data_IF_956814854141
#
_entry.id   IF_956814854141
#
_cell.length_a   1.000
_cell.length_b   1.000
_cell.length_c   1.000
_cell.angle_alpha   90.00
_cell.angle_beta   90.00
_cell.angle_gamma   90.00
#
_symmetry.space_group_name_H-M   'P 1'
#
loop_
_entity.id
_entity.type
_entity.pdbx_description
1 polymer ?
#
# COMPACT_ATOMS: atom_id res chain seq x y z
N UNK A 1 -7.12 25.82 -29.08
CA UNK A 1 -8.19 26.12 -28.42
C UNK A 1 -7.48 25.69 -27.24
N UNK A 2 -7.98 26.77 -25.87
CA UNK A 2 -7.51 26.65 -24.46
C UNK A 2 -8.10 25.54 -23.98
N UNK A 3 -7.52 24.57 -23.20
CA UNK A 3 -8.38 23.80 -22.55
C UNK A 3 -9.59 24.38 -21.77
N UNK A 4 -9.03 25.67 -21.25
CA UNK A 4 -10.32 26.26 -20.05
C UNK A 4 -11.80 26.68 -21.02
N UNK A 5 -11.50 26.65 -22.59
CA UNK A 5 -13.12 26.42 -23.43
C UNK A 5 -13.21 25.08 -23.57
N UNK A 6 -12.49 24.50 -23.46
CA UNK A 6 -12.57 23.34 -23.40
C UNK A 6 -13.82 22.69 -22.39
N UNK A 7 -13.55 23.08 -20.86
CA UNK A 7 -13.93 22.37 -20.02
C UNK A 7 -15.04 23.45 -20.07
N UNK A 8 -15.50 24.57 -20.29
CA UNK A 8 -15.82 25.39 -20.30
C UNK A 8 -17.41 25.03 -21.57
N UNK A 9 -16.88 24.13 -22.24
CA UNK A 9 -17.80 23.79 -23.60
C UNK A 9 -18.07 22.39 -23.12
N UNK A 10 -17.30 21.82 -22.35
CA UNK A 10 -18.01 20.23 -21.83
C UNK A 10 -18.75 20.42 -20.40
N UNK A 11 -19.14 21.97 -20.34
CA UNK A 11 -19.76 22.57 -18.67
C UNK A 11 -18.62 22.11 -17.34
N UNK A 12 -18.30 23.64 -16.75
CA UNK A 12 -17.52 23.13 -15.80
C UNK A 12 -18.34 22.75 -14.60
N UNK A 13 -17.37 22.29 -13.73
CA UNK A 13 -17.64 21.40 -12.41
C UNK A 13 -19.26 21.33 -12.29
N UNK A 14 -20.45 20.22 -12.69
CA UNK A 14 -21.33 20.46 -12.27
C UNK A 14 -21.59 20.35 -11.14
N UNK A 15 -22.83 21.16 -10.46
CA UNK A 15 -23.37 20.38 -9.37
C UNK A 15 -23.57 18.83 -8.96
N UNK A 16 -23.69 18.18 -10.37
CA UNK A 16 -23.06 16.25 -10.28
C UNK A 16 -21.88 16.04 -9.97
N UNK A 17 -21.36 16.79 -10.36
CA UNK A 17 -19.59 16.24 -10.44
C UNK A 17 -19.49 16.77 -8.74
N UNK A 18 -19.76 18.09 -8.33
CA UNK A 18 -19.22 18.65 -7.02
C UNK A 18 -20.09 17.55 -5.92
N UNK A 19 -20.84 17.01 -5.69
CA UNK A 19 -22.01 16.22 -5.62
C UNK A 19 -21.11 14.90 -5.17
N UNK A 20 -20.74 14.17 -6.35
CA UNK A 20 -20.15 12.95 -6.33
C UNK A 20 -18.24 13.24 -5.99
N UNK A 21 -17.75 13.99 -5.89
CA UNK A 21 -16.43 14.25 -5.54
C UNK A 21 -16.62 14.41 -3.58
N UNK A 22 -17.60 14.94 -3.25
CA UNK A 22 -18.02 15.46 -1.55
C UNK A 22 -18.16 13.89 -1.45
N UNK A 23 -19.06 12.80 -2.31
CA UNK A 23 -19.41 11.99 -1.60
C UNK A 23 -18.43 10.70 -1.76
N UNK A 24 -17.06 10.79 -2.67
CA UNK A 24 -16.05 9.79 -2.31
C UNK A 24 -14.84 10.02 -1.20
N UNK A 25 -15.34 12.03 -1.01
CA UNK A 25 -14.39 12.51 -0.07
C UNK A 25 -14.94 11.93 1.51
N UNK A 26 -16.47 12.22 1.57
CA UNK A 26 -17.09 11.65 2.67
C UNK A 26 -16.11 10.36 3.50
N UNK A 27 -16.03 9.20 2.71
CA UNK A 27 -15.94 8.04 2.91
C UNK A 27 -14.45 7.73 3.27
N UNK A 28 -13.24 8.25 2.36
CA UNK A 28 -12.33 8.21 2.75
C UNK A 28 -11.39 8.66 4.21
N UNK A 29 -12.20 9.62 4.81
CA UNK A 29 -12.57 10.09 6.23
C UNK A 29 -12.91 8.92 7.26
N UNK A 30 -14.16 8.35 6.88
CA UNK A 30 -14.45 7.49 7.52
C UNK A 30 -13.85 6.14 7.53
N UNK A 31 -13.03 5.93 6.84
CA UNK A 31 -11.84 5.09 6.96
C UNK A 31 -10.45 5.35 7.73
N UNK A 32 -10.38 6.47 7.94
CA UNK A 32 -9.22 6.70 9.37
C UNK A 32 -9.85 6.34 10.33
N UNK A 33 -11.06 6.66 10.72
CA UNK A 33 -11.18 6.61 11.88
C UNK A 33 -11.47 4.95 11.68
N UNK A 34 -12.10 3.81 11.16
CA UNK A 34 -12.19 2.56 11.20
C UNK A 34 -10.52 1.89 11.39
N UNK A 35 -9.81 2.94 10.98
CA UNK A 35 -7.79 2.26 11.43
C UNK A 35 -7.92 2.40 12.82
N UNK A 36 -7.99 3.97 13.34
CA UNK A 36 -7.87 4.21 14.32
C UNK A 36 -8.48 3.61 15.59
N UNK A 37 -9.63 2.95 15.09
CA UNK A 37 -11.02 2.16 16.43
C UNK A 37 -10.09 0.90 17.07
N UNK A 38 -9.38 0.48 15.59
CA UNK A 38 -8.48 -0.85 16.30
C UNK A 38 -7.61 -0.75 17.60
N UNK A 39 -6.96 0.19 17.28
CA UNK A 39 -5.67 0.71 18.54
C UNK A 39 -6.55 1.25 20.04
N UNK A 40 -7.50 1.75 19.70
CA UNK A 40 -8.44 1.71 21.54
C UNK A 40 -9.47 0.42 21.52
N UNK A 41 -9.40 -0.07 20.89
CA UNK A 41 -10.75 -1.14 20.96
C UNK A 41 -9.68 -2.73 21.47
N UNK A 42 -8.25 -2.82 21.13
CA UNK A 42 -7.13 -3.49 21.57
C UNK A 42 -6.61 -3.49 22.53
N UNK A 43 -7.02 -2.37 23.04
CA UNK A 43 -5.59 -1.46 23.91
C UNK A 43 -5.27 -2.90 25.56
N UNK A 44 -4.11 -2.84 25.83
CA UNK A 44 -4.33 -3.82 27.05
C UNK A 44 -3.93 -3.09 28.05
N UNK A 45 -4.93 -3.25 28.52
CA UNK A 45 -4.78 -1.98 30.12
C UNK A 45 -3.85 -2.82 31.13
N UNK A 46 -3.43 -1.63 31.89
CA UNK A 46 -2.36 -2.91 32.94
C UNK A 46 -3.26 -3.71 33.98
N UNK A 47 -2.52 -5.04 34.35
CA UNK A 47 -2.95 -6.08 34.67
C UNK A 47 -2.16 -6.49 35.50
N UNK A 48 -2.87 -7.71 35.78
CA UNK A 48 -2.19 -8.69 37.13
C UNK A 48 -2.63 -9.80 37.65
N UNK A 49 -2.06 -11.30 38.25
CA UNK A 49 -3.16 -12.24 38.43
C UNK A 49 -3.83 -11.86 39.42
N UNK A 50 -5.13 -12.49 39.04
CA UNK A 50 -5.73 -13.05 40.23
C UNK A 50 -5.64 -13.85 41.52
N UNK A 51 -5.35 -13.31 42.56
CA UNK A 51 -5.16 -14.49 43.59
C UNK A 51 -5.93 -15.60 43.93
N UNK A 52 -5.94 -16.82 44.42
CA UNK A 52 -6.67 -17.62 44.45
C UNK A 52 -7.93 -17.57 45.41
N UNK A 53 -9.32 -18.17 44.92
CA UNK A 53 -10.48 -17.62 46.24
C UNK A 53 -10.26 -17.93 47.62
N UNK A 54 -8.85 -18.86 48.01
CA UNK A 54 -8.48 -19.14 49.15
C UNK A 54 -8.30 -17.74 50.26
N UNK A 55 -7.56 -17.12 49.18
CA UNK A 55 -6.77 -15.60 50.11
C UNK A 55 -7.75 -14.65 50.85
N UNK A 56 -7.96 -14.24 51.67
CA UNK A 56 -8.74 -13.38 52.82
C UNK A 56 -8.46 -11.98 51.90
N UNK A 57 -8.51 -11.46 51.07
CA UNK A 57 -8.49 -10.15 50.44
C UNK A 57 -9.34 -8.82 51.19
N UNK A 58 -9.38 -9.03 52.42
CA UNK A 58 -9.83 -8.46 53.63
C UNK A 58 -8.76 -7.31 54.54
N UNK A 59 -7.92 -7.48 54.02
CA UNK A 59 -6.86 -6.49 54.40
C UNK A 59 -5.79 -5.73 53.47
N UNK A 60 -5.80 -4.98 53.63
CA UNK A 60 -4.92 -4.21 53.07
C UNK A 60 -3.75 -4.39 52.97
N UNK A 61 -2.14 -4.73 52.18
CA UNK A 61 -1.66 -5.35 51.14
C UNK A 61 -1.18 -6.83 51.63
N UNK A 62 -3.00 -7.70 51.53
CA UNK A 62 -2.51 -9.29 51.08
C UNK A 62 -2.25 -9.14 49.49
N UNK A 63 -2.50 -7.80 48.87
CA UNK A 63 -2.98 -8.43 47.83
C UNK A 63 -1.65 -7.99 46.85
N UNK A 64 -0.37 -7.48 47.35
CA UNK A 64 0.86 -6.78 47.26
C UNK A 64 1.51 -8.16 47.24
N UNK A 65 0.99 -9.08 48.50
CA UNK A 65 2.49 -10.21 48.97
C UNK A 65 1.95 -11.45 47.60
N UNK A 66 1.46 -11.02 46.67
CA UNK A 66 0.87 -12.67 45.80
C UNK A 66 1.93 -12.10 44.49
N UNK A 67 2.21 -10.69 44.47
CA UNK A 67 2.61 -10.62 43.00
C UNK A 67 4.07 -10.02 43.42
N UNK A 68 4.64 -10.55 42.28
CA UNK A 68 5.90 -10.19 41.86
C UNK A 68 6.71 -8.70 41.10
N UNK A 69 7.48 -7.89 41.48
CA UNK A 69 7.86 -6.48 41.13
C UNK A 69 8.92 -6.94 40.06
N UNK A 70 8.50 -5.91 39.10
CA UNK A 70 9.45 -5.95 37.70
C UNK A 70 10.47 -5.20 38.50
N UNK A 71 11.68 -4.92 37.93
CA UNK A 71 12.55 -3.64 37.58
C UNK A 71 12.87 -2.63 37.99
N UNK A 72 11.30 -2.29 37.72
CA UNK A 72 11.22 -0.27 38.18
C UNK A 72 9.86 -0.81 39.47
N UNK A 73 9.91 -1.65 39.81
CA UNK A 73 8.76 -1.51 41.10
C UNK A 73 7.41 -2.26 41.01
N UNK A 74 7.28 -2.12 39.56
CA UNK A 74 5.80 -2.11 39.66
C UNK A 74 5.09 -4.18 39.61
N UNK A 75 4.00 -3.93 39.57
CA UNK A 75 3.60 -5.53 39.73
C UNK A 75 4.24 -6.18 38.12
N UNK A 76 4.20 -7.41 38.00
CA UNK A 76 4.48 -7.82 37.16
C UNK A 76 2.99 -8.57 36.51
N UNK A 77 2.31 -8.70 35.32
CA UNK A 77 1.54 -8.55 35.28
C UNK A 77 1.24 -10.16 34.79
N UNK A 78 1.86 -11.06 34.47
CA UNK A 78 1.67 -12.46 34.05
C UNK A 78 2.39 -13.26 34.99
N UNK A 79 2.77 -13.34 36.05
CA UNK A 79 3.22 -13.75 36.91
C UNK A 79 3.03 -13.45 38.79
N UNK A 80 2.37 -14.83 39.22
CA UNK A 80 1.90 -14.41 41.09
C UNK A 80 3.08 -15.51 41.31
N UNK A 81 3.20 -15.21 42.96
CA UNK A 81 3.87 -16.01 43.81
C UNK A 81 2.63 -17.52 44.04
N UNK A 82 3.44 -17.99 44.39
CA UNK A 82 2.41 -20.20 44.48
C UNK A 82 2.56 -19.54 46.09
N UNK A 83 3.06 -18.62 46.76
CA UNK A 83 3.11 -18.46 48.38
C UNK A 83 2.73 -17.18 48.77
N UNK A 84 1.49 -17.00 49.34
CA UNK A 84 1.61 -14.91 49.88
C UNK A 84 2.72 -15.13 50.62
N UNK A 85 4.32 -14.04 50.05
CA UNK A 85 4.63 -13.71 50.94
C UNK A 85 4.79 -12.07 51.64
N UNK A 86 3.93 -12.91 52.91
CA UNK A 86 4.06 -11.79 54.12
C UNK A 86 4.98 -11.49 54.86
N UNK A 87 5.30 -10.00 54.95
CA UNK A 87 6.11 -9.42 56.08
C UNK A 87 8.07 -9.53 55.65
N UNK A 88 8.11 -9.38 54.04
CA UNK A 88 9.63 -9.08 53.58
C UNK A 88 9.29 -7.86 53.20
N UNK A 89 10.10 -6.82 54.10
CA UNK A 89 10.77 -5.92 53.58
C UNK A 89 11.70 -6.19 52.04
N UNK A 90 11.11 -5.15 50.99
CA UNK A 90 12.12 -5.34 50.29
C UNK A 90 13.35 -4.65 50.25
N UNK A 91 14.49 -5.34 50.94
CA UNK A 91 15.79 -4.49 50.75
C UNK A 91 17.05 -4.53 49.42
N UNK A 92 17.25 -3.70 49.48
CA UNK A 92 18.39 -3.61 48.51
C UNK A 92 19.63 -5.19 48.61
N UNK A 93 19.70 -5.54 47.99
CA UNK A 93 20.50 -6.22 47.20
C UNK A 93 21.12 -7.47 48.43
N UNK A 94 20.49 -9.30 48.73
CA UNK A 94 21.47 -10.06 48.60
C UNK A 94 20.43 -10.82 47.92
N UNK A 95 21.77 -12.31 47.69
CA UNK A 95 21.17 -13.10 46.47
C UNK A 95 20.35 -14.54 47.68
N UNK A 96 19.32 -14.63 48.10
CA UNK A 96 18.31 -15.73 48.87
C UNK A 96 18.53 -16.78 47.54
N UNK A 97 18.80 -17.90 47.45
CA UNK A 97 18.98 -19.08 46.47
C UNK A 97 17.44 -19.49 46.89
N UNK A 98 16.29 -19.13 47.25
CA UNK A 98 15.52 -19.91 46.89
C UNK A 98 14.71 -19.30 45.58
N UNK A 99 14.27 -20.25 44.78
CA UNK A 99 13.85 -20.09 43.25
C UNK A 99 12.29 -19.64 44.36
N UNK A 100 12.22 -18.48 44.47
CA UNK A 100 10.81 -18.34 44.45
C UNK A 100 9.58 -18.34 43.34
N UNK A 101 9.07 -19.28 44.10
CA UNK A 101 8.48 -20.43 42.92
C UNK A 101 7.21 -19.55 42.36
N UNK A 102 7.26 -18.90 41.15
CA UNK A 102 6.24 -17.73 40.66
C UNK A 102 5.49 -18.75 39.61
N UNK A 103 4.59 -18.94 39.50
CA UNK A 103 3.93 -19.64 38.53
C UNK A 103 2.87 -18.73 37.71
N UNK A 104 2.46 -18.86 36.03
CA UNK A 104 1.55 -18.16 35.38
C UNK A 104 0.06 -18.28 36.02
N UNK A 105 -0.55 -16.92 35.81
CA UNK A 105 -1.82 -16.46 36.31
C UNK A 105 -3.08 -17.82 35.67
N UNK A 106 -3.32 -18.52 36.87
CA UNK A 106 -3.88 -19.86 36.66
C UNK A 106 -5.51 -19.36 37.07
N UNK A 107 -5.89 -18.41 37.56
CA UNK A 107 -7.40 -17.62 38.40
C UNK A 107 -7.69 -16.58 37.77
N UNK A 108 -7.62 -16.17 36.37
CA UNK A 108 -7.92 -15.04 35.36
C UNK A 108 -7.13 -13.78 36.03
N UNK A 109 -7.06 -12.91 35.48
CA UNK A 109 -6.41 -11.54 35.45
C UNK A 109 -7.42 -10.64 35.81
N UNK A 110 -7.33 -9.73 37.35
CA UNK A 110 -7.64 -8.62 37.14
C UNK A 110 -6.86 -7.16 36.73
N UNK A 111 -8.04 -6.42 35.58
CA UNK A 111 -7.43 -5.16 34.66
C UNK A 111 -7.94 -3.76 35.77
N UNK A 112 -6.66 -3.20 35.47
CA UNK A 112 -7.26 -1.62 35.49
C UNK A 112 -8.14 -0.84 34.66
N UNK A 113 -9.42 -0.93 35.03
CA UNK A 113 -10.40 0.05 33.96
C UNK A 113 -10.80 1.15 34.25
N UNK A 114 -9.78 1.90 34.49
CA UNK A 114 -10.06 3.39 34.91
C UNK A 114 -9.70 4.36 33.72
N UNK A 115 -9.25 3.92 32.48
CA UNK A 115 -8.69 4.46 31.27
C UNK A 115 -9.65 3.95 29.92
N UNK A 116 -10.28 2.41 30.34
CA UNK A 116 -10.87 1.71 29.31
C UNK A 116 -11.30 0.90 30.03
N UNK A 117 -13.15 1.19 30.10
CA UNK A 117 -14.13 0.21 30.79
C UNK A 117 -14.06 -1.41 30.37
N UNK A 118 -14.05 -1.58 29.36
CA UNK A 118 -14.08 -2.65 28.54
C UNK A 118 -13.11 -3.01 26.84
N UNK A 119 -12.38 -3.80 26.75
CA UNK A 119 -11.10 -3.95 25.46
C UNK A 119 -11.58 -5.51 25.32
N UNK A 120 -11.14 -6.03 23.72
CA UNK A 120 -11.30 -7.05 23.18
C UNK A 120 -10.77 -8.04 23.68
N UNK A 121 -9.06 -7.41 24.54
CA UNK A 121 -8.22 -8.14 25.49
C UNK A 121 -8.81 -8.28 26.77
N UNK A 122 -9.60 -7.88 27.58
CA UNK A 122 -10.03 -7.49 28.79
C UNK A 122 -11.71 -8.81 28.74
N UNK A 123 -12.11 -8.90 27.77
CA UNK A 123 -13.34 -9.57 27.42
C UNK A 123 -13.23 -10.82 27.21
N UNK A 124 -11.96 -11.26 26.37
CA UNK A 124 -11.76 -13.06 26.14
C UNK A 124 -9.96 -13.16 26.84
N UNK A 125 -9.57 -12.29 27.42
CA UNK A 125 -8.62 -12.44 28.38
C UNK A 125 -7.16 -12.80 27.55
N UNK A 126 -7.16 -11.97 26.75
CA UNK A 126 -5.51 -11.73 25.75
C UNK A 126 -4.85 -11.85 26.16
N UNK A 127 -4.29 -12.06 27.15
CA UNK A 127 -2.66 -11.60 27.89
C UNK A 127 -2.20 -12.79 28.31
N UNK A 128 -0.75 -12.38 28.03
CA UNK A 128 0.63 -13.50 28.61
C UNK A 128 0.17 -14.50 27.64
N UNK A 129 -0.22 -15.75 28.25
CA UNK A 129 0.20 -17.34 27.28
C UNK A 129 -1.06 -17.01 25.96
N UNK A 130 -1.68 -15.97 26.30
CA UNK A 130 -3.40 -15.90 25.16
C UNK A 130 -2.33 -14.94 23.72
N UNK A 131 -1.94 -14.00 23.98
CA UNK A 131 -1.41 -12.68 23.73
C UNK A 131 -0.81 -13.49 22.02
N UNK A 132 -0.44 -14.45 21.77
CA UNK A 132 -0.49 -14.82 20.08
C UNK A 132 -1.97 -14.99 19.74
N UNK A 133 -3.20 -15.19 20.37
CA UNK A 133 -4.97 -15.06 19.82
C UNK A 133 -4.37 -13.83 19.22
N UNK A 134 -4.42 -12.55 20.23
CA UNK A 134 -4.27 -11.08 19.52
C UNK A 134 -3.53 -11.01 18.16
N UNK A 135 -2.44 -11.64 17.65
CA UNK A 135 -1.78 -11.10 16.96
C UNK A 135 -2.33 -12.08 15.68
N UNK A 136 -2.67 -13.27 15.79
CA UNK A 136 -3.53 -14.12 15.14
C UNK A 136 -4.72 -13.35 14.56
N UNK A 137 -5.63 -12.54 15.49
CA UNK A 137 -6.66 -11.68 14.80
C UNK A 137 -6.41 -10.48 13.75
N UNK A 138 -4.71 -10.11 13.75
CA UNK A 138 -4.17 -9.07 13.30
C UNK A 138 -3.89 -9.90 12.08
N UNK A 139 -3.02 -11.01 11.84
CA UNK A 139 -2.42 -11.61 11.09
C UNK A 139 -3.55 -12.28 9.88
N UNK A 140 -5.19 -12.65 10.83
CA UNK A 140 -6.26 -12.93 9.82
C UNK A 140 -6.71 -11.49 8.68
N UNK A 141 -6.87 -10.04 9.88
CA UNK A 141 -6.92 -8.92 8.80
C UNK A 141 -6.09 -8.87 7.70
N UNK A 142 -4.90 -9.53 7.68
CA UNK A 142 -3.97 -9.24 6.32
C UNK A 142 -4.38 -9.83 5.76
N UNK A 143 -4.67 -12.03 6.04
CA UNK A 143 -4.84 -12.43 5.28
C UNK A 143 -6.09 -11.78 4.43
N UNK A 144 -7.32 -11.16 4.67
CA UNK A 144 -8.63 -11.15 4.81
C UNK A 144 -8.00 -9.84 3.27
N UNK A 145 -6.89 -9.12 3.64
CA UNK A 145 -6.31 -7.64 2.91
C UNK A 145 -6.42 -8.54 1.57
N UNK A 146 -5.52 -9.26 1.52
CA UNK A 146 -4.77 -10.26 0.48
C UNK A 146 -6.18 -10.91 -0.32
N UNK A 147 -6.61 -11.47 0.48
CA UNK A 147 -8.05 -12.25 -0.66
C UNK A 147 -8.58 -11.37 -0.98
N UNK A 148 -8.88 -9.95 -0.47
CA UNK A 148 -9.68 -8.93 -0.87
C UNK A 148 -9.22 -8.40 -1.91
N UNK A 149 -7.97 -7.94 -2.31
CA UNK A 149 -7.41 -7.79 -3.25
C UNK A 149 -7.29 -8.63 -4.96
N UNK A 150 -7.73 -10.17 -4.48
CA UNK A 150 -7.88 -10.81 -5.51
C UNK A 150 -9.31 -10.90 -5.94
N UNK A 151 -10.34 -10.69 -4.99
CA UNK A 151 -11.26 -10.92 -5.25
C UNK A 151 -12.08 -9.41 -5.89
N UNK A 152 -11.84 -8.27 -5.17
CA UNK A 152 -12.29 -7.12 -5.21
C UNK A 152 -11.52 -6.83 -6.47
N UNK A 153 -10.10 -7.10 -6.71
CA UNK A 153 -10.09 -6.30 -8.09
C UNK A 153 -10.53 -7.19 -9.41
N UNK A 154 -10.88 -8.67 -9.25
CA UNK A 154 -11.69 -9.25 -10.86
C UNK A 154 -12.70 -8.69 -10.54
N UNK A 155 -13.56 -8.58 -9.41
CA UNK A 155 -14.98 -8.13 -9.19
C UNK A 155 -14.88 -6.37 -10.00
N UNK A 156 -14.27 -5.73 -9.65
CA UNK A 156 -13.78 -4.37 -10.38
C UNK A 156 -14.24 -4.10 -11.84
N UNK A 157 -12.96 -5.16 -12.06
CA UNK A 157 -13.10 -5.46 -13.87
C UNK A 157 -14.26 -5.40 -14.70
N UNK A 158 -14.95 -6.38 -13.77
CA UNK A 158 -16.40 -7.07 -14.22
C UNK A 158 -17.75 -6.13 -13.67
N UNK A 159 -18.25 -5.45 -13.01
CA UNK A 159 -19.10 -5.28 -12.21
C UNK A 159 -19.30 -3.58 -12.50
N UNK A 160 -17.85 -3.12 -12.74
CA UNK A 160 -16.90 -1.33 -12.80
C UNK A 160 -16.81 -1.35 -11.73
N UNK A 161 -16.24 -0.13 -11.57
CA UNK A 161 -15.15 0.41 -10.46
C UNK A 161 -16.23 1.02 -9.37
N UNK A 162 -17.22 1.60 -9.63
CA UNK A 162 -18.49 2.13 -8.77
C UNK A 162 -19.01 1.13 -8.45
N UNK A 163 -19.85 0.18 -8.93
CA UNK A 163 -20.14 -0.87 -7.74
C UNK A 163 -19.50 -1.77 -6.78
N UNK A 164 -18.68 -1.94 -7.10
CA UNK A 164 -17.32 -2.39 -6.23
C UNK A 164 -16.98 -1.10 -5.43
N UNK A 165 -16.87 -0.25 -5.26
CA UNK A 165 -16.46 0.56 -4.03
C UNK A 165 -17.80 1.00 -3.55
N UNK A 166 -19.22 0.86 -3.65
CA UNK A 166 -20.34 0.55 -2.70
C UNK A 166 -20.26 -0.52 -2.00
N UNK A 167 -20.31 -1.82 -2.70
CA UNK A 167 -20.23 -3.64 -2.25
C UNK A 167 -18.86 -3.27 -1.02
N UNK A 168 -18.10 -2.70 -1.12
CA UNK A 168 -16.86 -2.86 -0.37
C UNK A 168 -17.17 -2.09 0.93
N UNK A 169 -18.18 -1.03 0.66
CA UNK A 169 -18.06 -0.17 1.82
C UNK A 169 -19.51 -0.36 2.53
N UNK A 170 -20.80 -1.39 1.58
CA UNK A 170 -21.61 -1.67 2.50
C UNK A 170 -20.61 -3.11 3.61
N UNK A 171 -20.06 -3.46 2.63
CA UNK A 171 -19.68 -4.88 3.16
C UNK A 171 -18.78 -4.50 4.73
N UNK A 172 -17.73 -2.92 4.43
CA UNK A 172 -17.25 -2.65 5.84
C UNK A 172 -18.02 -2.59 7.09
N UNK A 173 -19.46 -1.58 6.40
CA UNK A 173 -19.97 -1.42 7.88
C UNK A 173 -20.82 -2.42 8.32
N UNK A 174 -21.09 -3.21 7.05
CA UNK A 174 -21.73 -4.55 8.06
C UNK A 174 -20.95 -5.68 9.16
N UNK A 175 -19.70 -5.43 8.40
CA UNK A 175 -19.17 -6.95 9.18
C UNK A 175 -17.93 -5.36 10.39
N UNK A 176 -17.91 -4.46 9.94
CA UNK A 176 -17.55 -3.81 11.89
C UNK A 176 -19.13 -3.30 12.80
N UNK A 177 -20.19 -3.89 11.94
CA UNK A 177 -21.03 -3.34 13.04
C UNK A 177 -21.27 -5.07 13.65
N UNK A 178 -21.31 -6.03 12.97
CA UNK A 178 -21.11 -7.67 13.12
C UNK A 178 -20.11 -7.46 14.23
N UNK A 179 -18.94 -6.73 13.90
CA UNK A 179 -17.84 -7.31 15.66
C UNK A 179 -18.38 -6.52 16.56
N UNK A 180 -18.78 -5.44 16.41
CA UNK A 180 -19.07 -5.40 17.91
C UNK A 180 -19.98 -5.71 18.66
N UNK A 181 -20.97 -6.43 18.11
CA UNK A 181 -21.93 -7.65 19.13
C UNK A 181 -21.50 -9.19 18.60
N UNK A 182 -19.86 -9.20 18.57
CA UNK A 182 -19.28 -10.87 18.14
C UNK A 182 -19.35 -11.42 19.55
N UNK A 183 -20.17 -12.29 20.00
CA UNK A 183 -20.09 -13.13 21.14
C UNK A 183 -18.82 -13.81 21.42
N UNK A 184 -18.20 -14.36 20.43
CA UNK A 184 -16.87 -15.36 20.62
C UNK A 184 -15.74 -15.00 20.37
N UNK A 185 -14.03 -15.01 20.63
CA UNK A 185 -13.39 -14.52 19.76
C UNK A 185 -13.28 -15.37 18.07
N UNK A 186 -13.44 -16.35 17.89
CA UNK A 186 -13.69 -17.04 16.59
C UNK A 186 -14.44 -16.38 15.78
N UNK A 187 -15.50 -15.55 16.17
CA UNK A 187 -16.57 -15.03 15.66
C UNK A 187 -16.18 -13.66 15.26
N UNK A 188 -15.34 -12.78 16.41
CA UNK A 188 -14.50 -11.55 15.81
C UNK A 188 -13.57 -11.84 14.78
N UNK A 189 -12.95 -12.88 14.73
CA UNK A 189 -11.81 -13.35 13.97
C UNK A 189 -12.53 -13.05 12.53
N UNK A 190 -13.56 -13.35 12.27
CA UNK A 190 -14.23 -13.80 10.73
C UNK A 190 -14.56 -12.63 10.57
N UNK A 191 -14.96 -12.03 11.20
CA UNK A 191 -15.30 -10.20 10.96
C UNK A 191 -14.26 -9.84 10.72
N UNK A 192 -13.17 -9.95 11.41
CA UNK A 192 -12.21 -8.86 10.71
C UNK A 192 -11.76 -9.30 10.02
N UNK A 193 -11.20 -11.09 9.43
CA UNK A 193 -11.15 -11.01 7.78
C UNK A 193 -11.92 -10.12 6.67
N UNK A 194 -13.56 -10.73 6.94
CA UNK A 194 -14.39 -9.80 6.10
C UNK A 194 -13.69 -8.16 5.88
N UNK A 195 -13.94 -7.56 7.42
CA UNK A 195 -13.30 -5.85 7.17
C UNK A 195 -11.85 -5.83 6.48
N UNK A 196 -10.95 -6.59 6.85
CA UNK A 196 -9.28 -6.54 6.02
C UNK A 196 -9.83 -7.01 4.07
N UNK A 197 -11.03 -8.03 3.73
CA UNK A 197 -10.88 -8.24 2.48
C UNK A 197 -11.73 -6.62 1.98
N UNK A 198 -12.83 -5.94 2.82
CA UNK A 198 -13.51 -4.64 1.86
C UNK A 198 -12.52 -3.50 1.96
N UNK A 199 -11.27 -3.35 3.27
CA UNK A 199 -10.36 -2.51 3.11
C UNK A 199 -9.21 -2.49 1.67
N UNK A 200 -9.28 -3.65 1.39
CA UNK A 200 -8.44 -3.93 -0.02
C UNK A 200 -9.28 -3.49 -1.08
N UNK A 201 -10.47 -3.50 -1.36
CA UNK A 201 -11.46 -3.33 -2.23
C UNK A 201 -11.41 -1.52 -2.33
N UNK A 202 -11.76 -0.70 -1.61
CA UNK A 202 -11.49 0.35 -1.16
C UNK A 202 -10.03 0.99 -1.34
N UNK A 203 -9.25 0.46 -0.83
CA UNK A 203 -7.73 1.27 -1.67
C UNK A 203 -7.98 0.88 -2.80
N UNK A 204 -8.04 -0.18 -3.35
CA UNK A 204 -7.36 -0.51 -5.29
C UNK A 204 -8.29 0.52 -5.96
N UNK A 205 -9.69 0.65 -5.46
CA UNK A 205 -10.33 1.54 -6.27
C UNK A 205 -10.27 3.10 -6.11
N UNK A 206 -9.55 3.52 -5.14
CA UNK A 206 -9.04 4.80 -4.50
C UNK A 206 -7.33 5.10 -5.54
N UNK A 207 -6.86 4.28 -5.19
CA UNK A 207 -5.45 4.27 -6.24
C UNK A 207 -5.72 4.09 -7.48
N UNK A 208 -6.52 3.38 -8.23
CA UNK A 208 -7.03 2.99 -9.45
C UNK A 208 -7.79 4.67 -9.91
N UNK A 209 -8.66 5.33 -9.17
CA UNK A 209 -9.01 6.61 -9.51
C UNK A 209 -7.58 7.28 -9.81
N UNK A 210 -7.28 7.52 -8.76
CA UNK A 210 -5.79 8.67 -8.92
C UNK A 210 -4.77 7.94 -10.43
N UNK A 211 -4.82 6.72 -10.53
CA UNK A 211 -4.09 6.68 -11.24
C UNK A 211 -4.43 7.37 -12.79
N UNK A 212 -5.85 7.31 -12.55
CA UNK A 212 -6.66 8.19 -13.95
C UNK A 212 -6.40 9.30 -14.71
N UNK A 213 -6.05 10.37 -13.58
CA UNK A 213 -6.28 11.58 -13.57
C UNK A 213 -4.99 11.74 -14.21
N UNK A 214 -3.79 10.77 -13.50
CA UNK A 214 -2.30 10.93 -13.62
C UNK A 214 -1.81 10.70 -15.08
N UNK A 215 -2.38 9.23 -15.44
CA UNK A 215 -2.51 8.74 -16.83
C UNK A 215 -3.21 10.03 -18.03
N UNK A 216 -3.91 10.68 -17.69
CA UNK A 216 -4.49 11.75 -18.58
C UNK A 216 -3.42 12.64 -18.72
N UNK A 217 -3.29 13.22 -17.69
CA UNK A 217 -2.29 13.99 -17.87
C UNK A 217 -0.64 13.67 -18.31
N UNK A 218 -0.45 12.56 -17.90
CA UNK A 218 0.79 11.83 -18.99
C UNK A 218 0.59 11.43 -20.36
N UNK A 219 -1.19 11.03 -20.65
CA UNK A 219 -1.50 10.94 -22.18
C UNK A 219 -1.29 12.42 -22.62
N UNK A 220 -1.61 13.64 -21.98
CA UNK A 220 -1.77 14.74 -22.75
C UNK A 220 -0.29 15.23 -23.09
N UNK A 221 0.87 15.01 -21.85
CA UNK A 221 2.13 15.52 -22.01
C UNK A 221 3.05 14.04 -23.22
N UNK A 222 2.62 13.50 -23.21
CA UNK A 222 3.26 12.37 -24.27
C UNK A 222 2.52 12.63 -25.68
N UNK A 223 1.10 13.59 -25.81
CA UNK A 223 0.74 13.95 -27.31
C UNK A 223 0.99 15.51 -27.42
N UNK A 224 1.58 16.43 -26.78
CA UNK A 224 2.09 17.51 -26.53
C UNK A 224 3.73 17.78 -26.67
N UNK A 225 4.28 17.37 -25.83
CA UNK A 225 5.81 17.58 -25.38
C UNK A 225 6.60 16.68 -26.23
N UNK A 226 6.35 15.29 -26.60
CA UNK A 226 6.77 14.19 -26.82
C UNK A 226 7.44 12.80 -26.36
N UNK A 227 7.94 12.03 -26.22
CA UNK A 227 8.07 10.52 -25.76
C UNK A 227 8.93 10.74 -24.93
N UNK A 228 10.23 11.09 -25.34
CA UNK A 228 11.22 11.88 -24.08
C UNK A 228 11.43 12.16 -23.41
N UNK A 229 10.96 13.85 -23.67
CA UNK A 229 10.70 15.14 -22.53
C UNK A 229 9.64 14.34 -21.26
N UNK A 230 8.18 13.61 -21.38
CA UNK A 230 7.14 13.07 -20.89
C UNK A 230 7.96 12.28 -20.02
N UNK A 231 8.72 10.81 -20.25
CA UNK A 231 9.40 10.08 -19.89
C UNK A 231 10.19 10.19 -19.00
N UNK A 232 11.25 11.35 -19.50
CA UNK A 232 11.66 12.33 -18.40
C UNK A 232 11.64 12.90 -17.00
N UNK A 233 10.41 13.56 -17.87
CA UNK A 233 9.79 14.64 -16.20
C UNK A 233 9.02 13.66 -15.42
N UNK A 234 8.22 12.26 -15.73
CA UNK A 234 7.01 11.87 -15.00
C UNK A 234 8.42 10.64 -13.73
N UNK A 235 9.57 10.16 -14.42
CA UNK A 235 10.83 9.84 -13.68
C UNK A 235 11.22 10.69 -12.39
N UNK A 236 11.69 11.87 -13.28
CA UNK A 236 12.13 12.41 -12.06
C UNK A 236 11.04 13.39 -11.33
N UNK A 237 10.07 13.43 -11.61
CA UNK A 237 8.97 14.29 -11.01
C UNK A 237 8.84 12.71 -9.35
N UNK A 238 8.63 11.16 -10.08
CA UNK A 238 8.63 10.38 -9.10
C UNK A 238 9.53 10.23 -8.17
N UNK A 239 10.83 10.49 -8.57
CA UNK A 239 11.89 10.06 -8.07
C UNK A 239 11.89 11.37 -6.61
N UNK A 240 11.55 12.70 -6.93
CA UNK A 240 11.78 13.49 -6.09
C UNK A 240 10.61 13.52 -5.08
N UNK A 241 9.66 12.95 -5.70
CA UNK A 241 8.16 13.29 -4.39
C UNK A 241 8.63 11.83 -3.50
N UNK A 242 9.00 11.02 -4.11
CA UNK A 242 9.64 10.05 -3.04
C UNK A 242 10.42 10.16 -2.10
N UNK A 243 11.61 10.92 -2.39
CA UNK A 243 12.45 11.39 -1.37
C UNK A 243 11.94 12.13 -0.65
N UNK A 244 11.60 13.40 -1.48
CA UNK A 244 10.85 14.00 -0.25
C UNK A 244 10.16 13.83 1.15
N UNK A 245 9.22 12.69 0.43
CA UNK A 245 8.74 11.46 1.18
C UNK A 245 9.29 11.37 3.04
N UNK A 246 10.58 11.05 2.74
CA UNK A 246 11.37 11.08 3.90
C UNK A 246 12.18 11.90 4.87
N UNK A 247 12.09 12.97 3.87
CA UNK A 247 12.08 14.51 4.90
C UNK A 247 10.84 14.87 6.22
N UNK A 248 9.71 14.30 5.50
CA UNK A 248 8.63 14.81 6.12
C UNK A 248 8.14 14.30 7.41
N UNK A 249 8.25 14.35 8.50
CA UNK A 249 8.21 14.08 9.86
C UNK A 249 6.79 13.54 10.05
N UNK A 250 6.78 12.32 10.83
CA UNK A 250 5.30 11.33 10.96
C UNK A 250 3.89 11.64 11.53
N UNK A 251 4.32 13.08 12.13
CA UNK A 251 3.06 13.84 12.42
C UNK A 251 2.22 14.30 11.09
N UNK A 252 2.80 14.85 10.37
CA UNK A 252 2.38 15.07 8.49
C UNK A 252 1.60 14.36 7.73
N UNK A 253 0.81 13.32 8.40
CA UNK A 253 0.85 12.44 7.49
C UNK A 253 -0.32 12.32 6.34
N UNK A 254 -1.48 13.75 6.36
CA UNK A 254 -1.88 14.08 4.82
C UNK A 254 -0.78 14.19 3.88
N UNK A 255 0.17 14.91 4.21
CA UNK A 255 1.51 15.40 2.90
C UNK A 255 2.07 14.40 2.73
N UNK A 256 2.59 13.44 3.63
CA UNK A 256 2.91 12.06 3.78
C UNK A 256 2.45 11.19 2.03
N UNK A 257 1.23 11.53 2.72
CA UNK A 257 0.00 10.37 1.65
C UNK A 257 0.00 10.99 0.14
N UNK A 258 -0.57 12.32 0.36
CA UNK A 258 -0.39 13.01 -0.68
C UNK A 258 0.63 13.00 -1.74
N UNK A 259 2.37 12.89 -1.20
CA UNK A 259 3.11 12.95 -1.72
C UNK A 259 3.55 11.63 -2.45
N UNK A 260 3.07 10.42 -1.88
CA UNK A 260 3.52 9.18 -2.21
C UNK A 260 2.31 8.54 -3.04
N UNK A 261 0.86 9.19 -3.51
CA UNK A 261 0.20 9.02 -3.82
C UNK A 261 0.55 10.23 -5.47
N UNK A 262 0.67 11.24 -5.63
CA UNK A 262 1.44 11.54 -6.33
C UNK A 262 3.06 11.09 -7.21
N UNK A 263 4.06 10.79 -6.41
CA UNK A 263 5.09 10.24 -6.81
C UNK A 263 4.64 8.59 -7.65
N UNK A 264 3.25 7.67 -7.21
CA UNK A 264 3.03 6.48 -7.17
C UNK A 264 2.25 7.24 -8.85
N UNK A 265 1.31 7.63 -9.13
CA UNK A 265 0.71 8.33 -10.43
C UNK A 265 1.74 8.48 -11.23
N UNK A 266 3.08 9.44 -10.92
CA UNK A 266 3.82 9.61 -11.79
C UNK A 266 4.76 8.15 -12.38
N UNK A 267 4.64 7.64 -11.54
CA UNK A 267 5.07 6.06 -11.95
C UNK A 267 4.79 5.25 -12.97
N UNK A 268 3.31 5.36 -12.38
CA UNK A 268 2.20 4.76 -13.31
C UNK A 268 2.21 5.36 -15.08
N UNK A 269 2.09 6.52 -15.04
CA UNK A 269 2.30 7.14 -16.36
C UNK A 269 3.86 6.69 -16.71
N UNK A 270 4.81 6.58 -16.19
CA UNK A 270 6.17 6.25 -16.72
C UNK A 270 5.83 5.31 -17.40
N UNK A 271 5.45 3.77 -16.73
CA UNK A 271 5.18 2.88 -17.22
C UNK A 271 4.14 2.69 -18.41
N UNK A 272 3.02 3.49 -18.37
CA UNK A 272 2.20 3.73 -20.02
C UNK A 272 3.47 4.08 -21.21
N UNK A 273 3.97 5.04 -20.38
CA UNK A 273 4.61 5.81 -21.53
C UNK A 273 5.56 4.98 -22.36
N UNK A 274 6.70 4.28 -21.45
CA UNK A 274 7.77 3.59 -22.27
C UNK A 274 7.06 2.28 -22.59
N UNK A 275 6.13 1.65 -22.48
CA UNK A 275 5.15 0.87 -23.05
C UNK A 275 5.02 1.17 -24.91
N UNK A 276 4.06 2.25 -25.36
CA UNK A 276 4.30 3.09 -25.87
C UNK A 276 5.42 3.67 -26.81
N UNK A 277 6.85 4.20 -25.84
CA UNK A 277 7.71 4.16 -26.65
C UNK A 277 8.62 3.58 -27.32
N UNK A 278 8.34 2.12 -26.30
CA UNK A 278 8.98 0.62 -27.24
C UNK A 278 8.39 0.45 -28.46
N UNK A 279 7.12 0.61 -28.35
CA UNK A 279 6.48 0.34 -29.83
C UNK A 279 6.89 1.13 -31.07
N UNK A 280 7.07 2.77 -30.62
CA UNK A 280 7.80 3.32 -31.78
C UNK A 280 9.26 3.23 -32.16
N UNK A 281 9.71 2.89 -30.81
CA UNK A 281 11.52 2.80 -30.62
C UNK A 281 12.09 1.44 -31.45
N UNK A 282 11.16 0.40 -31.44
CA UNK A 282 11.67 -1.06 -32.10
C UNK A 282 10.65 -1.38 -33.41
N UNK A 283 12.25 -1.77 -34.28
CA UNK A 283 11.33 -1.64 -35.92
C UNK A 283 10.38 -3.47 -35.62
N UNK A 284 9.52 -3.43 -36.40
CA UNK A 284 8.28 -4.32 -36.63
C UNK A 284 8.94 -5.77 -36.20
N UNK A 285 9.75 -6.09 -36.81
CA UNK A 285 10.47 -7.95 -36.61
C UNK A 285 11.10 -8.12 -35.33
N UNK A 286 11.89 -6.94 -34.60
CA UNK A 286 12.22 -6.95 -33.24
C UNK A 286 11.23 -6.65 -32.57
N UNK A 287 9.93 -5.76 -32.48
CA UNK A 287 9.33 -5.12 -31.58
C UNK A 287 8.36 -5.73 -30.50
N UNK A 288 8.13 -6.73 -30.90
CA UNK A 288 7.50 -8.16 -29.85
C UNK A 288 8.53 -8.89 -28.54
N UNK A 289 9.82 -8.80 -29.53
CA UNK A 289 10.67 -8.99 -28.26
C UNK A 289 10.87 -8.02 -27.50
N UNK A 290 11.82 -6.96 -27.97
CA UNK A 290 11.82 -5.34 -27.25
C UNK A 290 10.22 -5.40 -25.97
N UNK A 291 9.31 -5.60 -26.23
CA UNK A 291 8.04 -5.66 -25.27
C UNK A 291 8.39 -6.53 -24.29
N UNK A 292 8.47 -7.94 -24.78
CA UNK A 292 8.81 -8.96 -24.11
C UNK A 292 9.96 -8.80 -22.80
N UNK A 293 10.94 -8.33 -23.12
CA UNK A 293 12.28 -7.98 -22.40
C UNK A 293 11.81 -7.20 -21.57
N UNK A 294 11.20 -6.09 -22.19
CA UNK A 294 10.70 -4.81 -21.21
C UNK A 294 9.82 -5.48 -19.82
N UNK A 295 9.13 -6.15 -19.90
CA UNK A 295 7.77 -6.91 -19.22
C UNK A 295 8.76 -8.25 -18.46
N UNK A 296 9.72 -8.92 -18.88
CA UNK A 296 10.41 -9.43 -18.18
C UNK A 296 11.33 -9.07 -16.89
N UNK A 297 11.65 -7.66 -17.32
CA UNK A 297 12.48 -6.47 -16.41
C UNK A 297 11.14 -6.17 -15.65
N UNK A 298 10.36 -5.44 -15.66
CA UNK A 298 9.13 -5.32 -14.58
C UNK A 298 9.07 -6.42 -13.44
N UNK A 299 8.63 -7.44 -14.13
CA UNK A 299 8.82 -8.67 -12.96
C UNK A 299 10.18 -8.95 -12.32
N UNK A 300 11.30 -8.83 -12.84
CA UNK A 300 12.52 -9.03 -12.01
C UNK A 300 12.22 -7.95 -10.99
N UNK A 301 11.47 -6.75 -10.82
CA UNK A 301 11.70 -5.39 -10.32
C UNK A 301 10.29 -5.56 -9.09
N UNK A 302 9.65 -6.65 -9.70
CA UNK A 302 8.20 -6.82 -8.61
C UNK A 302 8.85 -7.96 -7.74
N UNK A 303 9.66 -9.02 -8.54
CA UNK A 303 10.48 -9.52 -7.17
C UNK A 303 11.52 -9.24 -6.17
N UNK A 304 12.03 -8.44 -6.80
CA UNK A 304 12.93 -7.44 -5.73
C UNK A 304 12.01 -6.51 -4.84
N UNK A 305 11.30 -6.15 -4.91
CA UNK A 305 10.64 -5.04 -4.56
C UNK A 305 10.41 -5.45 -3.04
N UNK A 306 10.06 -6.84 -2.44
CA UNK A 306 9.68 -7.18 -1.42
C UNK A 306 11.42 -7.16 -0.13
N UNK A 307 12.22 -7.77 -1.54
CA UNK A 307 13.59 -7.58 -1.23
C UNK A 307 14.36 -6.23 -0.10
N UNK A 308 13.53 -5.54 -1.26
CA UNK A 308 14.23 -4.01 -0.68
C UNK A 308 13.25 -3.19 0.09
N UNK A 309 11.98 -4.02 0.69
CA UNK A 309 11.27 -3.57 1.55
C UNK A 309 11.54 -4.13 3.18
N UNK A 310 12.41 -5.63 3.03
CA UNK A 310 12.91 -6.08 4.11
C UNK A 310 14.06 -5.47 4.76
N UNK A 311 14.54 -4.49 3.90
CA UNK A 311 15.83 -3.87 4.54
C UNK A 311 15.51 -2.79 5.17
N UNK A 312 13.96 -2.69 5.74
CA UNK A 312 13.42 -1.97 6.66
C UNK A 312 13.27 -2.10 8.08
N UNK A 313 13.68 -3.53 8.62
CA UNK A 313 14.03 -4.08 9.34
C UNK A 313 15.30 -3.86 9.96
N UNK A 314 16.61 -3.31 9.02
CA UNK A 314 17.96 -2.84 9.52
C UNK A 314 17.59 -1.52 9.57
N UNK A 315 17.35 -0.82 8.43
CA UNK A 315 17.42 0.20 8.60
C UNK A 315 15.66 1.19 7.90
N UNK A 316 14.71 1.64 8.94
CA UNK A 316 13.62 2.39 8.80
C UNK A 316 13.72 3.10 7.08
N UNK A 317 14.79 4.14 7.04
CA UNK A 317 14.80 5.18 5.66
C UNK A 317 15.30 4.53 4.81
N UNK A 318 16.17 3.52 4.56
CA UNK A 318 16.55 2.49 3.27
C UNK A 318 15.73 2.24 2.02
N UNK A 319 14.52 1.73 2.21
CA UNK A 319 13.50 1.63 1.40
C UNK A 319 13.38 2.54 0.24
N UNK A 320 12.92 3.51 1.45
CA UNK A 320 12.86 4.89 0.51
C UNK A 320 13.99 5.85 -0.69
N UNK A 321 14.94 5.70 0.01
CA UNK A 321 16.22 6.31 -0.85
C UNK A 321 16.25 5.33 -1.95
N UNK A 322 16.14 4.10 -1.91
CA UNK A 322 16.28 2.83 -2.99
C UNK A 322 15.38 3.58 -4.17
N UNK A 323 13.83 2.97 -3.55
CA UNK A 323 12.64 3.25 -4.69
C UNK A 323 12.83 4.99 -5.14
N UNK A 324 13.75 5.86 -4.55
CA UNK A 324 13.53 7.03 -4.82
C UNK A 324 14.55 7.37 -5.51
N UNK A 325 16.18 6.92 -5.36
CA UNK A 325 16.70 7.11 -6.55
C UNK A 325 17.02 6.13 -7.32
N UNK A 326 16.45 4.90 -7.95
CA UNK A 326 16.51 4.33 -8.96
C UNK A 326 15.63 5.20 -10.10
N UNK A 327 14.48 5.59 -10.00
CA UNK A 327 14.02 6.32 -10.77
C UNK A 327 14.33 7.85 -11.36
N UNK A 328 15.10 8.44 -10.42
CA UNK A 328 15.53 9.55 -11.13
C UNK A 328 16.98 8.93 -11.74
N UNK A 329 17.73 8.14 -11.58
CA UNK A 329 18.69 7.39 -12.40
C UNK A 329 18.65 6.81 -13.77
N UNK A 330 17.16 6.56 -13.79
CA UNK A 330 16.63 5.83 -15.24
C UNK A 330 15.69 7.14 -15.64
N UNK A 331 15.64 8.11 -15.29
CA UNK A 331 15.72 9.13 -15.65
C UNK A 331 16.62 9.76 -16.37
N UNK A 332 17.65 10.13 -15.72
CA UNK A 332 19.25 10.46 -16.45
C UNK A 332 19.75 9.54 -17.88
N UNK A 333 19.54 8.06 -17.19
CA UNK A 333 19.19 7.08 -18.53
C UNK A 333 18.24 7.13 -19.69
N UNK A 334 17.21 7.75 -19.43
CA UNK A 334 16.60 8.26 -20.42
C UNK A 334 16.55 9.35 -21.09
N UNK A 335 17.43 10.40 -21.08
CA UNK A 335 18.05 11.18 -21.45
C UNK A 335 18.81 10.60 -22.82
N UNK A 336 19.41 9.76 -22.78
CA UNK A 336 20.05 9.21 -23.86
C UNK A 336 19.02 8.33 -25.17
N UNK A 337 17.57 8.07 -25.16
CA UNK A 337 16.79 7.64 -26.05
C UNK A 337 16.50 8.59 -27.08
N UNK A 338 16.39 8.54 -28.34
CA UNK A 338 16.18 9.19 -29.02
C UNK A 338 14.56 9.90 -29.21
N UNK A 339 14.24 10.99 -29.99
CA UNK A 339 12.67 11.70 -29.56
C UNK A 339 11.95 10.75 -30.93
N UNK A 340 10.60 10.05 -30.85
CA UNK A 340 10.07 9.32 -31.43
C UNK A 340 8.97 10.44 -32.45
N UNK A 341 8.35 11.21 -31.63
CA UNK A 341 7.14 12.62 -31.70
C UNK A 341 7.42 12.80 -33.46
N UNK A 342 6.44 12.51 -34.13
CA UNK A 342 6.11 12.84 -35.45
C UNK A 342 7.19 11.92 -36.70
N UNK A 343 7.69 11.23 -36.15
CA UNK A 343 8.34 10.49 -37.00
C UNK A 343 7.43 9.09 -37.42
N UNK A 344 7.77 8.54 -38.86
CA UNK A 344 6.80 7.32 -39.07
C UNK A 344 7.39 6.10 -38.38
N UNK A 345 6.64 4.57 -38.11
CA UNK A 345 7.03 3.71 -37.02
C UNK A 345 8.52 2.97 -38.67
N UNK A 346 9.62 2.51 -37.63
CA UNK A 346 10.34 2.18 -38.44
C UNK A 346 9.86 0.73 -38.75
N UNK A 347 9.84 -0.19 -40.08
CA UNK A 347 9.82 -1.57 -40.36
C UNK A 347 10.99 -2.34 -40.44
N UNK A 348 12.29 -1.73 -40.82
CA UNK A 348 13.51 -2.24 -40.74
C UNK A 348 14.44 -1.33 -39.86
N UNK A 349 15.53 -2.31 -39.34
CA UNK A 349 17.01 -2.02 -39.43
C UNK A 349 17.42 -0.72 -39.64
N UNK A 350 17.45 -0.76 -41.19
CA UNK A 350 17.95 0.21 -42.27
C UNK A 350 17.48 1.60 -41.60
N UNK A 351 16.03 1.52 -41.54
CA UNK A 351 15.71 2.84 -41.09
C UNK A 351 15.83 3.25 -39.95
N UNK A 352 16.36 2.27 -39.20
CA UNK A 352 17.07 3.28 -38.03
C UNK A 352 18.10 3.79 -38.04
N UNK A 353 19.15 2.87 -39.21
CA UNK A 353 20.39 3.34 -39.17
C UNK A 353 20.21 4.77 -40.04
N UNK A 354 19.32 5.12 -41.34
CA UNK A 354 19.40 6.04 -41.91
C UNK A 354 18.77 7.17 -40.76
N UNK A 355 18.16 6.82 -39.94
CA UNK A 355 17.77 8.39 -38.91
C UNK A 355 18.92 8.60 -38.08
N UNK A 356 19.61 7.39 -37.42
CA UNK A 356 20.83 8.03 -37.48
C UNK A 356 21.70 8.78 -37.53
N UNK A 357 22.28 8.76 -39.17
CA UNK A 357 22.88 9.62 -39.77
C UNK A 357 22.23 10.63 -40.07
N UNK A 358 21.03 11.26 -39.54
CA UNK A 358 20.21 12.41 -40.18
C UNK A 358 20.05 12.71 -41.18
N UNK A 359 19.41 11.47 -42.36
CA UNK A 359 18.90 11.70 -43.50
C UNK A 359 17.73 12.64 -43.52
N UNK A 360 17.50 13.41 -44.86
CA UNK A 360 16.44 14.42 -44.91
C UNK A 360 15.06 13.62 -44.71
N UNK A 361 14.32 14.16 -44.01
CA UNK A 361 12.77 13.32 -43.38
C UNK A 361 12.09 13.28 -44.89
N UNK A 362 12.01 14.23 -46.14
CA UNK A 362 11.56 14.17 -47.38
C UNK A 362 12.05 13.15 -48.32
N UNK A 363 13.30 12.58 -47.77
CA UNK A 363 13.94 11.41 -48.33
C UNK A 363 13.22 9.85 -48.28
N UNK A 364 13.07 10.20 -46.39
CA UNK A 364 12.29 8.37 -46.41
C UNK A 364 10.79 8.46 -46.61
N UNK A 365 10.33 9.76 -47.09
CA UNK A 365 9.39 10.16 -47.38
C UNK A 365 8.88 9.79 -48.63
N UNK A 366 9.69 10.08 -49.41
CA UNK A 366 9.74 9.67 -51.02
C UNK A 366 10.20 8.50 -51.50
N UNK A 367 11.16 7.57 -50.83
CA UNK A 367 11.34 6.31 -50.66
C UNK A 367 9.92 5.76 -50.57
N UNK A 368 9.74 6.10 -48.86
CA UNK A 368 8.64 5.27 -48.79
C UNK A 368 7.44 4.89 -49.70
N UNK A 369 6.86 6.44 -50.14
CA UNK A 369 6.15 6.52 -51.60
C UNK A 369 6.67 5.95 -52.43
N UNK A 370 7.30 5.40 -52.71
CA UNK A 370 7.95 4.83 -54.12
C UNK A 370 8.22 3.00 -54.01
N UNK A 371 8.19 2.81 -52.42
CA UNK A 371 8.24 1.23 -52.30
C UNK A 371 6.73 0.73 -52.36
N UNK A 372 6.12 1.42 -51.92
CA UNK A 372 4.44 0.85 -52.18
C UNK A 372 3.76 0.90 -53.55
N UNK A 373 3.95 1.73 -54.76
CA UNK A 373 3.87 1.24 -56.00
C UNK A 373 4.27 0.22 -56.32
N UNK A 374 5.99 0.14 -55.97
CA UNK A 374 6.59 -1.18 -56.68
C UNK A 374 6.13 -2.58 -55.60
N UNK A 375 5.71 -2.40 -54.75
CA UNK A 375 5.02 -4.02 -54.36
C UNK A 375 3.58 -4.14 -54.61
N UNK A 376 3.09 -3.10 -55.30
CA UNK A 376 1.53 -3.35 -56.25
C UNK A 376 2.18 -3.88 -57.67
N UNK A 377 2.94 -3.11 -58.11
CA UNK A 377 3.13 -3.82 -59.37
C UNK A 377 4.14 -5.22 -59.04
N UNK A 378 4.55 -5.41 -58.06
CA UNK A 378 5.34 -6.35 -58.00
C UNK A 378 4.56 -7.81 -57.73
N UNK A 379 3.22 -7.29 -56.87
CA UNK A 379 2.31 -8.57 -56.57
C UNK A 379 1.27 -8.94 -57.77
N UNK A 380 1.26 -7.74 -58.84
CA UNK A 380 0.68 -8.16 -59.93
C UNK A 380 1.61 -8.57 -60.91
N UNK A 381 2.72 -8.85 -61.34
CA UNK A 381 3.71 -9.53 -61.63
C UNK A 381 3.90 -10.89 -61.38
N UNK A 382 3.91 -10.91 -60.20
CA UNK A 382 4.19 -12.53 -59.40
C UNK A 382 2.22 -13.23 -59.56
N UNK A 383 1.58 -12.88 -59.78
CA UNK A 383 0.24 -13.36 -59.84
C UNK A 383 -0.43 -13.49 -61.09
N UNK A 384 0.34 -14.29 -61.86
CA UNK A 384 -0.02 -15.40 -62.90
C UNK A 384 0.56 -16.53 -63.01
#
# INVERSE_FOLDING_TARGET
MAFNDLLRQLGGIGRFQKAQVTLIILPMLLMASHNTLQNFTAAVPPHHCRPPASANLSRDGELEAWLPRDGQGRPESCLRFTSPQRGLPFPNGTEANGTEATEPCTNGWIYDNSTFPSTIVTEWDLVCSHRALRQLAQSLYMVGVLLGAIVFGHLADRLGRRKVLILSHLQMAASGTCTAFAPSFPVYCAFRLLSGMSTSGIIQVIFGAVDLPAKFVGFVAINHLGRRPAQIAALLLAGICILANGVIPQDQSTVRTSLAVLGKGCLAASFSCIFLYTGELYPTMIRQTGLGMGSTMARVGSIASPLVSMTAELFPSMPLFIYGTVPVVASTVAALLPETLGHPLPDTVQDLEDRRRGKPQRQQQEQQKQMVPLQASAQEKNGL
#
